data_IF_214844776892
#
_entry.id   IF_214844776892
#
_cell.length_a   1.000
_cell.length_b   1.000
_cell.length_c   1.000
_cell.angle_alpha   90.00
_cell.angle_beta   90.00
_cell.angle_gamma   90.00
#
_symmetry.space_group_name_H-M   'P 1'
#
loop_
_entity.id
_entity.type
_entity.pdbx_description
1 polymer ?
#
# COMPACT_ATOMS: atom_id res chain seq x y z
N UNK A 1 36.37 -31.83 54.92
CA UNK A 1 36.76 -30.97 53.90
C UNK A 1 36.58 -31.71 52.65
N UNK A 2 34.89 -31.69 52.08
CA UNK A 2 34.69 -31.91 51.09
C UNK A 2 33.28 -31.43 50.56
N UNK A 3 33.51 -30.32 49.43
CA UNK A 3 32.16 -29.85 49.10
C UNK A 3 31.90 -30.54 47.67
N UNK A 4 29.97 -30.89 48.49
CA UNK A 4 29.19 -31.05 47.10
C UNK A 4 28.26 -30.21 46.66
N UNK A 5 29.23 -29.33 45.70
CA UNK A 5 28.61 -28.59 44.64
C UNK A 5 28.01 -28.71 43.60
N UNK A 6 26.10 -29.15 44.33
CA UNK A 6 24.86 -29.25 43.20
C UNK A 6 24.52 -27.74 42.50
N UNK A 7 25.12 -28.06 41.57
CA UNK A 7 24.34 -26.62 40.19
C UNK A 7 23.40 -26.97 39.90
N UNK A 8 22.40 -26.39 40.43
CA UNK A 8 21.29 -26.40 39.65
C UNK A 8 20.50 -25.34 38.72
N UNK A 9 20.97 -26.11 36.95
CA UNK A 9 20.73 -25.54 36.27
C UNK A 9 19.26 -24.78 35.87
N UNK A 10 19.43 -23.60 36.07
CA UNK A 10 17.52 -23.23 35.82
C UNK A 10 17.43 -22.52 34.35
N UNK A 11 16.75 -23.76 33.22
CA UNK A 11 16.87 -23.52 31.99
C UNK A 11 15.81 -22.53 32.01
N UNK A 12 15.90 -21.13 31.76
CA UNK A 12 14.91 -20.28 31.90
C UNK A 12 14.47 -20.42 29.96
N UNK A 13 12.94 -21.54 30.09
CA UNK A 13 12.77 -21.71 28.61
C UNK A 13 11.83 -20.46 28.25
N UNK A 14 12.70 -19.39 27.85
CA UNK A 14 11.88 -18.44 26.89
C UNK A 14 11.23 -18.69 25.76
N UNK A 15 9.56 -19.23 25.92
CA UNK A 15 8.71 -19.51 25.30
C UNK A 15 8.49 -18.63 24.46
N UNK A 16 9.31 -18.11 23.06
CA UNK A 16 8.70 -17.52 21.93
C UNK A 16 7.61 -17.80 21.87
N UNK A 17 6.33 -16.52 21.93
CA UNK A 17 5.60 -16.58 21.58
C UNK A 17 5.62 -16.98 19.81
N UNK A 18 5.56 -17.76 19.10
CA UNK A 18 5.28 -17.73 17.68
C UNK A 18 3.98 -17.03 17.60
N UNK A 19 3.80 -15.75 16.92
CA UNK A 19 2.78 -15.41 16.83
C UNK A 19 2.19 -16.07 15.39
N UNK A 20 0.91 -16.97 15.49
CA UNK A 20 0.67 -17.20 13.95
C UNK A 20 0.10 -16.13 13.06
N UNK A 21 0.85 -16.54 11.78
CA UNK A 21 0.76 -15.44 10.68
C UNK A 21 -0.76 -15.53 10.38
N UNK A 22 -0.85 -14.57 10.24
CA UNK A 22 -2.38 -13.90 9.79
C UNK A 22 -2.55 -13.84 8.68
N UNK A 23 -3.34 -14.68 7.68
CA UNK A 23 -3.57 -14.70 6.26
C UNK A 23 -5.44 -13.74 5.82
N UNK A 24 -4.77 -13.00 5.20
CA UNK A 24 -6.10 -12.28 4.60
C UNK A 24 -6.27 -12.18 2.98
N UNK A 25 -7.57 -12.52 2.78
CA UNK A 25 -7.89 -12.39 0.98
C UNK A 25 -9.66 -11.95 0.95
N UNK A 26 -10.05 -11.43 0.04
CA UNK A 26 -11.44 -11.14 -0.01
C UNK A 26 -11.93 -10.15 0.34
N UNK A 27 -13.22 -10.04 1.00
CA UNK A 27 -14.23 -8.65 1.39
C UNK A 27 -13.30 -8.38 2.64
N UNK A 28 -13.31 -7.63 3.21
CA UNK A 28 -12.76 -6.57 4.12
C UNK A 28 -12.96 -5.63 4.85
N UNK A 29 -13.73 -5.53 5.98
CA UNK A 29 -14.37 -3.87 6.77
C UNK A 29 -14.00 -3.74 8.20
N UNK A 30 -13.82 -2.94 9.00
CA UNK A 30 -13.72 -2.85 10.55
C UNK A 30 -12.74 -2.49 10.82
N UNK A 31 -11.88 -2.97 11.38
CA UNK A 31 -10.40 -2.56 11.90
C UNK A 31 -9.46 -3.79 11.25
N UNK A 32 -8.23 -3.31 10.79
CA UNK A 32 -7.38 -4.28 10.87
C UNK A 32 -5.93 -3.51 11.59
N UNK A 33 -5.25 -4.57 12.28
CA UNK A 33 -4.17 -4.17 12.92
C UNK A 33 -4.22 -3.85 14.64
N UNK A 34 -2.64 -3.64 15.32
CA UNK A 34 -1.73 -3.62 14.53
C UNK A 34 -0.89 -5.10 14.41
N UNK A 35 0.04 -5.11 13.38
CA UNK A 35 0.75 -6.72 13.25
C UNK A 35 1.04 -6.80 12.09
N UNK A 36 1.60 -8.36 12.04
CA UNK A 36 1.68 -8.53 10.66
C UNK A 36 0.49 -9.70 9.60
N UNK A 37 0.10 -8.87 8.41
CA UNK A 37 -0.99 -10.07 7.96
C UNK A 37 -0.20 -10.51 6.77
N UNK A 38 -0.35 -11.42 6.21
CA UNK A 38 -0.60 -12.09 4.91
C UNK A 38 -1.31 -11.97 3.77
N UNK A 39 -0.88 -11.03 3.11
CA UNK A 39 -2.26 -10.83 2.21
C UNK A 39 -1.73 -11.72 0.97
N UNK A 40 -2.64 -13.18 0.63
CA UNK A 40 -2.84 -13.94 0.61
C UNK A 40 -4.05 -13.97 -0.93
N UNK A 41 -4.69 -12.79 -1.26
CA UNK A 41 -5.66 -12.64 -2.17
C UNK A 41 -6.30 -11.15 -2.07
N UNK A 42 -6.72 -11.02 -3.42
CA UNK A 42 -7.37 -9.59 -3.58
C UNK A 42 -8.43 -9.23 -2.56
N UNK A 43 -7.75 -7.90 -2.24
CA UNK A 43 -8.56 -7.64 -0.63
C UNK A 43 -10.12 -6.73 -1.61
N UNK A 44 -10.97 -6.69 -0.80
CA UNK A 44 -12.22 -6.07 -1.35
C UNK A 44 -12.77 -5.02 -0.43
N UNK A 45 -12.94 -4.11 -0.12
CA UNK A 45 -14.11 -3.19 0.68
C UNK A 45 -15.34 -2.68 0.04
N UNK A 46 -16.27 -3.43 0.49
CA UNK A 46 -17.72 -3.09 -0.43
C UNK A 46 -18.33 -2.11 -0.04
N UNK A 47 -18.98 -1.87 -0.89
CA UNK A 47 -19.92 -0.74 -0.86
C UNK A 47 -20.47 -0.48 0.08
N UNK A 48 -20.25 1.02 0.54
CA UNK A 48 -21.30 1.38 2.24
C UNK A 48 -20.24 0.80 3.34
N UNK A 49 -19.33 -0.07 2.84
CA UNK A 49 -18.38 -0.47 4.07
C UNK A 49 -17.11 0.48 4.26
N UNK A 50 -16.48 0.46 5.85
CA UNK A 50 -15.16 1.03 5.89
C UNK A 50 -14.38 0.40 6.59
N UNK A 51 -13.25 0.56 5.86
CA UNK A 51 -12.28 -0.55 6.63
C UNK A 51 -11.01 0.60 6.84
N UNK A 52 -10.67 0.39 8.28
CA UNK A 52 -9.53 1.05 9.18
C UNK A 52 -8.81 0.53 9.33
N UNK A 53 -7.22 0.86 8.76
CA UNK A 53 -5.73 0.28 9.23
C UNK A 53 -4.82 1.20 10.22
N UNK A 54 -5.12 0.20 11.55
CA UNK A 54 -4.31 1.12 12.38
C UNK A 54 -2.44 1.10 11.99
N UNK A 55 -1.96 2.28 13.21
CA UNK A 55 -0.50 2.15 12.83
C UNK A 55 0.41 0.95 13.61
N UNK A 56 1.52 0.61 13.18
CA UNK A 56 2.19 -0.94 13.31
C UNK A 56 1.69 -2.01 12.66
N UNK A 57 0.93 -1.75 11.19
CA UNK A 57 0.14 -2.53 10.58
C UNK A 57 1.51 -2.80 9.06
N UNK A 58 1.82 -4.27 8.91
CA UNK A 58 2.18 -4.61 7.98
C UNK A 58 1.59 -5.40 7.16
N UNK A 59 1.63 -4.94 5.91
CA UNK A 59 0.60 -5.75 4.86
C UNK A 59 1.63 -6.38 3.84
N UNK A 60 1.99 -7.76 4.02
CA UNK A 60 2.93 -8.48 3.17
C UNK A 60 2.00 -9.39 2.53
N UNK A 61 2.06 -8.86 0.71
CA UNK A 61 1.40 -9.41 -0.24
C UNK A 61 2.69 -10.67 -0.95
N UNK A 62 1.83 -11.90 -0.43
CA UNK A 62 2.42 -12.75 -1.28
C UNK A 62 2.06 -13.25 -2.50
N UNK A 63 1.88 -12.38 -3.37
CA UNK A 63 1.27 -12.07 -4.39
C UNK A 63 0.80 -11.48 -5.42
N UNK A 64 0.69 -11.32 -6.73
CA UNK A 64 0.12 -10.13 -7.75
C UNK A 64 -1.36 -9.39 -7.05
N UNK A 65 -1.57 -9.20 -5.66
CA UNK A 65 -3.11 -8.69 -5.16
C UNK A 65 -3.16 -7.70 -5.56
N UNK A 66 -4.21 -7.33 -5.96
CA UNK A 66 -5.05 -5.74 -5.55
C UNK A 66 -5.99 -5.25 -4.64
N UNK A 67 -6.19 -3.84 -4.07
CA UNK A 67 -6.92 -4.25 -3.27
C UNK A 67 -8.23 -3.65 -4.05
N UNK A 68 -8.99 -3.48 -3.99
CA UNK A 68 -10.38 -3.25 -4.69
C UNK A 68 -11.21 -2.25 -3.77
N UNK A 69 -10.97 -0.89 -3.30
CA UNK A 69 -11.92 -0.38 -2.57
C UNK A 69 -12.97 0.42 -2.94
N UNK A 70 -14.11 0.28 -2.91
CA UNK A 70 -15.74 -0.17 -3.33
C UNK A 70 -16.22 1.41 -2.77
N UNK A 71 -15.94 0.50 -1.26
CA UNK A 71 -16.37 1.61 -0.06
C UNK A 71 -15.15 2.65 0.80
N UNK A 72 -14.72 2.83 1.97
CA UNK A 72 -13.90 3.54 2.32
C UNK A 72 -12.62 3.01 2.54
N UNK A 73 -11.14 3.09 2.76
CA UNK A 73 -9.87 2.83 3.21
C UNK A 73 -9.61 3.96 3.91
N UNK A 74 -9.21 3.81 5.18
CA UNK A 74 -8.82 4.64 6.13
C UNK A 74 -7.47 4.26 6.84
N UNK A 75 -6.19 4.13 5.87
CA UNK A 75 -5.12 3.47 6.07
C UNK A 75 -4.15 4.57 7.21
N UNK A 76 -4.32 5.21 8.68
CA UNK A 76 -3.55 6.01 9.52
C UNK A 76 -2.78 5.62 9.96
N UNK A 77 -1.72 5.65 10.22
CA UNK A 77 -0.51 5.37 10.75
C UNK A 77 0.35 6.79 11.25
N UNK A 78 1.14 6.48 12.00
CA UNK A 78 1.98 7.45 12.77
C UNK A 78 3.59 7.77 12.36
N UNK A 79 4.24 9.37 12.79
CA UNK A 79 5.70 9.42 12.22
C UNK A 79 6.71 7.53 13.25
N UNK A 80 5.97 7.60 14.39
CA UNK A 80 6.64 6.52 15.01
C UNK A 80 6.34 4.93 14.79
N UNK A 81 5.26 4.73 13.78
CA UNK A 81 4.49 3.37 13.77
C UNK A 81 3.59 3.65 12.31
N UNK A 82 4.23 3.31 11.00
CA UNK A 82 4.12 3.58 9.79
C UNK A 82 3.20 2.16 9.53
N UNK A 83 2.18 2.25 8.67
CA UNK A 83 1.76 1.50 7.32
C UNK A 83 2.20 0.67 6.23
N UNK A 84 2.65 -0.45 6.15
CA UNK A 84 3.14 -0.82 5.37
C UNK A 84 2.50 -1.71 4.27
N UNK A 85 2.30 -1.63 3.22
CA UNK A 85 1.78 -2.16 1.94
C UNK A 85 2.87 -2.62 1.05
N UNK A 86 3.51 -3.66 1.64
CA UNK A 86 4.27 -4.38 0.72
C UNK A 86 4.56 -5.78 0.06
N UNK A 87 5.38 -6.11 -0.86
CA UNK A 87 6.36 -7.28 -1.15
C UNK A 87 6.33 -8.24 0.22
N UNK A 88 6.11 -9.25 0.09
CA UNK A 88 5.94 -10.46 0.45
C UNK A 88 8.02 -10.61 0.45
N UNK A 89 8.96 -10.80 1.55
CA UNK A 89 10.26 -11.13 1.18
C UNK A 89 10.43 -12.45 1.76
N UNK A 90 11.23 -13.18 1.14
CA UNK A 90 12.60 -13.00 -0.13
C UNK A 90 11.77 -12.95 -1.54
N UNK A 91 10.87 -13.56 -1.70
CA UNK A 91 10.29 -13.74 -2.75
C UNK A 91 10.22 -12.44 -3.79
N UNK A 92 11.04 -12.48 -4.55
CA UNK A 92 11.10 -11.09 -5.64
C UNK A 92 10.54 -11.00 -6.56
N UNK A 93 9.21 -11.85 -7.03
CA UNK A 93 8.20 -11.92 -7.82
C UNK A 93 6.98 -11.44 -7.50
N UNK A 94 6.56 -11.53 -6.04
CA UNK A 94 5.62 -11.04 -5.50
C UNK A 94 5.52 -9.69 -5.82
N UNK A 95 5.15 -8.80 -6.68
CA UNK A 95 5.03 -7.28 -6.46
C UNK A 95 3.42 -7.12 -6.75
N UNK A 96 3.28 -6.70 -5.65
CA UNK A 96 1.36 -6.82 -5.51
C UNK A 96 0.90 -5.42 -6.58
N UNK A 97 -0.17 -5.36 -6.96
CA UNK A 97 -0.21 -4.61 -7.72
C UNK A 97 -0.93 -3.20 -7.43
N UNK A 98 -1.55 -2.51 -6.46
CA UNK A 98 -2.13 -1.47 -6.19
C UNK A 98 -3.32 -1.16 -5.14
N UNK A 99 -3.21 -0.37 -4.23
CA UNK A 99 -4.57 0.41 -4.04
C UNK A 99 -5.36 0.85 -5.14
N UNK A 100 -6.84 0.37 -5.31
CA UNK A 100 -7.23 1.19 -6.48
C UNK A 100 -8.57 1.34 -5.43
N UNK A 101 -9.08 2.45 -5.80
CA UNK A 101 -9.87 3.36 -5.76
C UNK A 101 -11.21 3.67 -6.69
N UNK A 102 -12.45 2.38 -6.38
CA UNK A 102 -12.92 2.53 -7.66
C UNK A 102 -14.49 3.22 -7.23
N UNK A 103 -15.00 3.72 -8.61
CA UNK A 103 -16.15 4.17 -8.35
C UNK A 103 -17.05 3.46 -7.73
N UNK A 104 -17.89 4.96 -7.03
CA UNK A 104 -18.88 4.37 -5.95
C UNK A 104 -18.89 4.57 -4.67
N UNK A 105 -17.58 4.80 -3.93
CA UNK A 105 -17.27 5.06 -2.90
C UNK A 105 -17.97 6.10 -2.77
N UNK A 106 -18.56 6.67 -1.55
CA UNK A 106 -19.48 7.58 -1.23
C UNK A 106 -18.61 8.53 -0.26
N UNK A 107 -17.84 7.97 0.30
CA UNK A 107 -16.56 8.80 1.29
C UNK A 107 -15.25 8.89 0.76
N UNK A 108 -14.28 10.18 0.86
CA UNK A 108 -13.22 10.11 0.30
C UNK A 108 -12.05 9.04 1.24
N UNK A 109 -11.22 8.60 0.98
CA UNK A 109 -10.29 7.94 1.36
C UNK A 109 -9.12 8.80 2.19
N UNK A 110 -8.97 7.82 3.28
CA UNK A 110 -7.24 8.59 3.91
C UNK A 110 -6.33 7.30 3.60
N UNK A 111 -5.26 7.90 3.10
CA UNK A 111 -3.44 7.38 3.63
C UNK A 111 -2.55 8.44 3.78
N UNK A 112 -2.43 7.91 5.29
CA UNK A 112 -1.52 8.90 6.04
C UNK A 112 -0.51 7.84 6.41
N UNK A 113 1.00 8.17 6.77
CA UNK A 113 2.18 7.86 7.58
C UNK A 113 1.89 6.60 6.49
N UNK A 114 1.70 6.28 5.67
CA UNK A 114 2.03 4.89 4.95
C UNK A 114 3.26 4.49 4.21
N UNK A 115 3.69 3.17 3.71
CA UNK A 115 4.86 3.06 2.85
C UNK A 115 4.11 2.04 2.15
N UNK A 116 3.73 2.67 0.58
CA UNK A 116 3.46 1.94 -0.50
C UNK A 116 4.70 1.01 -1.69
N UNK A 117 5.42 0.20 -1.50
CA UNK A 117 6.40 -0.26 -2.09
C UNK A 117 6.54 -1.55 -3.05
N UNK A 118 7.48 -1.63 -3.90
CA UNK A 118 7.61 -2.60 -4.89
C UNK A 118 6.69 -3.08 -5.90
N UNK A 119 5.34 -2.28 -6.08
CA UNK A 119 4.02 -2.59 -6.49
C UNK A 119 4.57 -3.07 -8.57
N UNK A 120 4.14 -3.60 -8.80
CA UNK A 120 4.07 -4.04 -10.27
C UNK A 120 2.89 -4.43 -10.75
N UNK A 121 2.32 -3.58 -11.92
CA UNK A 121 1.54 -4.19 -12.64
C UNK A 121 1.64 -4.91 -13.66
N UNK A 122 1.65 -6.41 -13.95
CA UNK A 122 2.18 -7.03 -15.07
C UNK A 122 1.21 -6.45 -15.92
N UNK A 123 1.44 -7.10 -17.20
CA UNK A 123 0.41 -7.07 -18.59
C UNK A 123 -0.45 -7.90 -18.50
N UNK A 124 -1.27 -7.36 -18.48
CA UNK A 124 -3.06 -8.16 -18.11
C UNK A 124 -4.23 -7.00 -18.95
N UNK A 125 -5.30 -7.18 -18.22
CA UNK A 125 -6.45 -6.32 -18.75
C UNK A 125 -6.04 -4.64 -18.70
N UNK A 126 -7.16 -4.10 -19.57
CA UNK A 126 -6.63 -2.64 -19.49
C UNK A 126 -6.31 -2.23 -18.33
N UNK A 127 -7.74 -1.94 -17.57
CA UNK A 127 -8.21 -0.96 -16.19
C UNK A 127 -7.27 -1.20 -15.72
N UNK A 128 -6.62 -2.64 -14.97
CA UNK A 128 -5.42 -2.79 -14.49
C UNK A 128 -4.17 -2.04 -14.50
N UNK A 129 -3.85 -1.27 -15.39
CA UNK A 129 -2.85 -0.48 -16.15
C UNK A 129 -2.22 0.55 -15.73
N UNK A 130 -2.59 0.95 -14.50
CA UNK A 130 -3.05 2.79 -14.77
C UNK A 130 -2.52 2.43 -13.14
N UNK A 131 -2.00 3.56 -12.69
CA UNK A 131 -1.51 3.75 -10.87
C UNK A 131 -0.89 2.75 -10.47
N UNK A 132 0.54 2.53 -10.55
CA UNK A 132 1.27 1.14 -10.32
C UNK A 132 1.43 1.44 -8.46
N UNK A 133 1.17 2.59 -7.84
CA UNK A 133 0.69 2.36 -6.62
C UNK A 133 -0.47 2.61 -5.58
N UNK A 134 -0.85 3.56 -6.51
CA UNK A 134 -2.17 4.09 -6.78
C UNK A 134 -2.95 4.75 -7.30
N UNK A 135 -4.20 4.12 -7.59
CA UNK A 135 -5.38 4.28 -8.84
C UNK A 135 -6.43 4.78 -7.92
N UNK A 136 -6.68 6.03 -8.53
CA UNK A 136 -8.14 6.41 -8.40
C UNK A 136 -8.84 6.84 -9.55
N UNK A 137 -10.09 6.70 -9.85
CA UNK A 137 -11.38 6.89 -10.74
C UNK A 137 -12.50 7.63 -9.87
N UNK A 138 -12.79 8.84 -9.68
CA UNK A 138 -14.39 9.11 -9.38
C UNK A 138 -14.16 9.01 -7.73
N UNK A 139 -13.14 9.00 -7.33
CA UNK A 139 -13.10 8.73 -5.26
C UNK A 139 -12.15 10.15 -5.22
N UNK A 140 -12.69 10.96 -4.40
CA UNK A 140 -11.52 11.75 -3.56
C UNK A 140 -10.78 10.91 -2.85
N UNK A 141 -9.03 11.50 -2.31
CA UNK A 141 -8.01 10.31 -1.58
C UNK A 141 -7.56 11.74 -1.15
N UNK A 142 -7.12 11.37 0.18
CA UNK A 142 -5.93 12.24 0.33
C UNK A 142 -4.98 11.37 1.15
N UNK A 143 -3.95 11.60 0.56
CA UNK A 143 -2.85 11.46 0.75
C UNK A 143 -1.59 11.90 1.30
N UNK A 144 -0.99 11.83 2.51
CA UNK A 144 -0.23 12.46 3.43
C UNK A 144 0.97 11.98 4.11
N UNK A 145 1.65 12.47 4.61
CA UNK A 145 3.19 12.00 5.29
C UNK A 145 3.59 10.56 4.77
N UNK A 146 3.63 10.21 3.52
CA UNK A 146 3.37 9.23 3.18
C UNK A 146 4.52 8.88 1.60
N UNK A 147 5.38 7.79 1.94
CA UNK A 147 5.90 7.23 0.89
C UNK A 147 5.12 6.14 -0.14
N UNK A 148 5.51 6.39 -1.79
CA UNK A 148 5.60 5.84 -2.59
C UNK A 148 6.33 5.74 -3.87
N UNK A 149 6.80 4.38 -4.06
CA UNK A 149 7.91 4.58 -4.01
C UNK A 149 8.42 2.71 -4.97
N UNK A 150 9.48 2.76 -5.73
CA UNK A 150 9.39 1.13 -6.79
C UNK A 150 8.10 0.75 -7.36
N UNK A 151 6.97 1.23 -7.64
CA UNK A 151 6.01 1.12 -8.46
C UNK A 151 5.88 0.88 -10.08
N UNK A 152 5.39 0.32 -10.03
CA UNK A 152 5.47 0.08 -12.14
C UNK A 152 4.21 0.10 -12.52
N UNK A 153 3.73 1.42 -13.20
CA UNK A 153 2.92 1.61 -14.16
C UNK A 153 2.74 0.44 -15.45
N UNK A 154 1.81 0.03 -16.50
CA UNK A 154 2.32 -0.40 -17.56
C UNK A 154 1.79 0.82 -18.14
N UNK A 155 0.97 1.55 -17.96
CA UNK A 155 0.73 3.22 -19.12
C UNK A 155 0.99 4.10 -17.78
N UNK A 156 -0.69 5.24 -17.76
CA UNK A 156 0.17 6.72 -16.65
C UNK A 156 0.25 6.40 -15.23
N UNK A 157 0.71 6.89 -14.57
CA UNK A 157 1.12 7.18 -13.02
C UNK A 157 1.47 5.99 -12.38
N UNK A 158 3.15 5.94 -12.69
CA UNK A 158 3.92 4.59 -12.31
C UNK A 158 3.77 4.78 -10.63
N UNK A 159 3.87 5.65 -9.71
CA UNK A 159 3.04 5.91 -8.46
C UNK A 159 1.68 6.09 -8.17
N UNK A 160 1.00 7.36 -8.87
CA UNK A 160 0.00 7.14 -8.33
C UNK A 160 -0.65 7.68 -10.08
N UNK A 161 -2.33 7.79 -9.88
CA UNK A 161 -2.69 7.35 -11.53
C UNK A 161 -4.46 8.28 -10.71
N UNK A 162 -5.04 9.24 -11.35
CA UNK A 162 -5.80 9.48 -10.46
C UNK A 162 -6.72 10.03 -12.05
N UNK A 163 -8.36 10.18 -12.09
CA UNK A 163 -8.86 10.68 -12.86
C UNK A 163 -10.05 10.69 -12.61
N UNK A 164 -10.80 12.08 -12.60
CA UNK A 164 -11.99 12.37 -12.55
C UNK A 164 -12.52 12.69 -11.07
N UNK A 165 -11.16 13.00 -10.25
CA UNK A 165 -11.12 12.83 -8.98
C UNK A 165 -10.59 13.99 -8.01
N UNK A 166 -10.48 14.26 -7.04
CA UNK A 166 -10.10 15.43 -6.13
C UNK A 166 -9.19 14.43 -5.57
N UNK A 167 -7.87 14.90 -5.65
CA UNK A 167 -6.79 14.06 -5.28
C UNK A 167 -5.70 15.44 -3.89
N UNK A 168 -5.67 14.96 -2.96
CA UNK A 168 -4.71 15.76 -2.33
C UNK A 168 -3.55 15.15 -1.86
N UNK A 169 -2.42 15.50 -2.38
CA UNK A 169 -0.69 14.76 -1.73
C UNK A 169 -0.04 15.91 -1.11
N UNK A 170 0.09 15.70 0.17
CA UNK A 170 0.77 16.38 1.11
C UNK A 170 2.31 16.25 1.98
N UNK A 171 3.14 16.88 1.98
CA UNK A 171 4.00 16.03 2.84
C UNK A 171 4.53 14.51 2.39
N UNK A 172 4.42 14.21 0.98
CA UNK A 172 4.67 12.82 0.24
C UNK A 172 6.20 12.72 -0.38
N UNK A 173 6.66 11.74 -0.28
CA UNK A 173 7.50 10.72 -0.60
C UNK A 173 7.75 10.24 -2.15
N UNK A 174 7.08 10.58 -3.23
CA UNK A 174 6.88 9.69 -4.50
C UNK A 174 8.12 9.67 -5.18
N UNK A 175 8.91 8.43 -5.58
CA UNK A 175 10.66 7.81 -5.55
C UNK A 175 10.45 6.71 -6.48
N UNK A 176 11.11 6.97 -7.92
CA UNK A 176 11.91 5.72 -8.12
C UNK A 176 10.76 5.03 -8.82
N UNK A 177 9.15 5.39 -9.17
CA UNK A 177 8.21 4.86 -10.10
C UNK A 177 8.18 4.94 -11.51
N UNK A 178 8.54 3.90 -12.38
CA UNK A 178 7.60 4.27 -13.72
C UNK A 178 6.16 3.92 -14.46
N UNK A 179 6.26 4.54 -15.53
CA UNK A 179 4.95 4.32 -16.36
C UNK A 179 6.12 3.92 -17.36
N UNK A 180 5.56 2.81 -18.40
CA UNK A 180 6.08 2.28 -19.38
C UNK A 180 5.16 2.27 -20.73
N UNK A 181 5.49 1.52 -21.51
CA UNK A 181 4.64 1.57 -22.99
C UNK A 181 4.06 2.74 -23.81
N UNK A 182 5.49 3.52 -23.42
CA UNK A 182 4.57 4.85 -24.76
C UNK A 182 3.71 5.91 -23.67
N UNK A 183 3.79 5.57 -21.61
CA UNK A 183 2.98 6.42 -21.21
C UNK A 183 3.36 7.28 -20.46
N UNK A 184 2.65 8.35 -19.98
CA UNK A 184 3.33 9.74 -19.20
C UNK A 184 2.75 9.14 -17.45
N UNK A 185 3.72 10.47 -16.91
CA UNK A 185 3.66 10.36 -15.39
C UNK A 185 4.10 9.47 -14.46
N UNK A 186 5.50 9.11 -14.88
CA UNK A 186 6.13 8.07 -14.05
C UNK A 186 6.10 8.46 -12.57
N UNK A 187 6.18 9.47 -12.40
CA UNK A 187 5.60 9.41 -10.53
C UNK A 187 3.95 10.06 -10.50
N UNK A 188 3.38 10.64 -10.80
CA UNK A 188 1.78 11.21 -10.95
C UNK A 188 1.40 11.83 -12.42
N UNK A 189 0.40 10.84 -12.48
CA UNK A 189 -0.34 10.99 -13.87
C UNK A 189 -2.21 11.78 -13.27
N UNK A 190 -2.20 12.91 -13.58
CA UNK A 190 -3.81 13.30 -13.42
C UNK A 190 -4.31 13.36 -14.72
N UNK A 191 -5.96 12.96 -14.82
CA UNK A 191 -7.15 13.66 -15.52
C UNK A 191 -8.14 13.96 -15.01
N UNK A 192 -8.89 15.38 -15.83
CA UNK A 192 -9.68 15.26 -15.42
C UNK A 192 -10.21 15.30 -14.02
N UNK A 193 -8.50 16.12 -13.01
CA UNK A 193 -8.53 16.47 -11.67
C UNK A 193 -8.06 18.08 -11.30
N UNK A 194 -9.92 18.90 -11.55
CA UNK A 194 -9.62 20.14 -11.74
C UNK A 194 -9.04 20.96 -10.36
N UNK A 195 -9.34 20.04 -8.62
CA UNK A 195 -9.46 20.90 -8.12
C UNK A 195 -8.13 20.04 -7.36
N UNK A 196 -6.71 19.02 -8.11
CA UNK A 196 -5.71 18.28 -7.20
C UNK A 196 -5.03 19.36 -6.42
N UNK A 197 -4.67 19.14 -5.44
CA UNK A 197 -3.25 19.89 -4.66
C UNK A 197 -2.52 19.13 -4.41
N UNK A 198 -1.39 19.39 -4.84
CA UNK A 198 -0.32 18.71 -4.58
C UNK A 198 0.85 19.40 -3.56
N UNK A 199 1.13 19.50 -2.88
CA UNK A 199 2.02 20.55 -1.67
C UNK A 199 3.36 19.50 -1.18
N UNK A 200 4.20 20.30 -0.27
CA UNK A 200 5.57 20.08 0.49
C UNK A 200 5.93 18.42 0.04
N UNK A 201 5.76 17.98 -0.82
CA UNK A 201 6.06 16.62 -1.51
C UNK A 201 7.29 17.00 -2.73
N UNK A 202 8.18 15.60 -2.39
CA UNK A 202 9.29 15.46 -3.14
C UNK A 202 8.87 14.25 -4.44
N UNK A 203 8.28 14.64 -5.42
CA UNK A 203 8.48 13.56 -6.59
C UNK A 203 9.84 13.93 -7.85
N UNK A 204 10.45 12.70 -7.45
CA UNK A 204 11.98 12.12 -7.50
C UNK A 204 12.20 11.24 -8.50
N UNK A 205 13.43 10.82 -9.37
CA UNK A 205 13.73 9.70 -9.86
C UNK A 205 12.54 9.00 -10.68
N UNK A 206 11.34 9.62 -10.87
CA UNK A 206 10.18 8.84 -11.55
C UNK A 206 10.49 9.19 -12.74
N UNK A 207 9.88 7.74 -13.82
CA UNK A 207 10.40 7.58 -15.05
C UNK A 207 9.22 7.52 -16.09
N UNK A 208 9.00 7.75 -17.67
CA UNK A 208 7.74 7.78 -18.04
C UNK A 208 8.33 7.47 -19.49
N UNK A 209 7.90 6.37 -20.80
CA UNK A 209 8.54 6.38 -21.56
C UNK A 209 7.76 6.65 -23.05
N UNK A 210 6.51 7.47 -22.46
CA UNK A 210 5.58 8.49 -23.27
C UNK A 210 6.39 10.12 -23.29
N UNK A 211 6.30 10.42 -24.71
CA UNK A 211 6.40 11.63 -25.19
C UNK A 211 5.75 13.16 -25.28
#
# INVERSE_FOLDING_TARGET
MEKLLKVLMLCLLVAGFAQAQTYISGPQSGTLGPGLYIVEGNIRVMPGETLTIVPGTDLQHNGNWKWEIYGQLNAEGTESDSIYFVRQNPVGEHRWASLRFMEGAADASTIDYCVIDNCNIPSGTPSTKLGGGIYTNGVDITVTNSRISNCDAYWHGGGIYASSANIVVDYCLIVDNTATSGANGGGIYLMNCDNAVITNSEIARNSATGT
#
